data_IF_202471200754
#
_entry.id   IF_202471200754
#
_cell.length_a   1.000
_cell.length_b   1.000
_cell.length_c   1.000
_cell.angle_alpha   90.00
_cell.angle_beta   90.00
_cell.angle_gamma   90.00
#
_symmetry.space_group_name_H-M   'P 1'
#
loop_
_entity.id
_entity.type
_entity.pdbx_description
1 polymer ?
#
# COMPACT_ATOMS: atom_id res chain seq x y z
N UNK A 1 8.51 0.83 -23.83
CA UNK A 1 9.47 1.00 -24.16
C UNK A 1 10.21 -0.04 -24.77
N UNK A 2 9.18 -1.35 -24.42
CA UNK A 2 10.11 -2.61 -24.87
C UNK A 2 9.59 -2.71 -26.05
N UNK A 3 8.12 -2.49 -26.59
CA UNK A 3 7.97 -1.72 -27.84
C UNK A 3 8.32 -1.10 -28.88
N UNK A 4 8.80 0.00 -28.37
CA UNK A 4 9.46 1.13 -29.05
C UNK A 4 10.80 0.36 -29.46
N UNK A 5 11.39 -0.72 -28.95
CA UNK A 5 12.77 -1.42 -29.84
C UNK A 5 11.94 -2.42 -31.14
N UNK A 6 10.69 -2.52 -31.48
CA UNK A 6 10.06 -2.19 -32.65
C UNK A 6 9.37 -1.12 -33.27
N UNK A 7 10.12 0.21 -33.21
CA UNK A 7 9.39 1.08 -33.70
C UNK A 7 10.47 2.56 -33.81
N UNK A 8 11.47 2.01 -33.59
CA UNK A 8 12.75 3.09 -33.51
C UNK A 8 12.53 4.80 -33.74
N UNK A 9 11.48 4.78 -35.04
CA UNK A 9 11.37 5.85 -35.22
C UNK A 9 10.80 6.87 -35.00
N UNK A 10 9.62 6.50 -33.83
CA UNK A 10 8.37 7.07 -32.82
C UNK A 10 9.17 7.54 -31.36
N UNK A 11 8.70 9.11 -31.64
CA UNK A 11 9.08 9.82 -30.48
C UNK A 11 8.66 9.97 -29.50
N UNK A 12 9.23 9.56 -28.30
CA UNK A 12 8.32 9.38 -26.99
C UNK A 12 8.61 9.56 -25.80
N UNK A 13 7.12 10.08 -25.07
CA UNK A 13 7.95 11.60 -24.17
C UNK A 13 6.91 11.07 -22.54
N UNK A 14 7.64 10.89 -21.83
CA UNK A 14 7.06 10.55 -20.31
C UNK A 14 6.83 11.78 -19.77
N UNK A 15 6.00 12.11 -19.37
CA UNK A 15 5.66 13.30 -18.12
C UNK A 15 5.50 12.66 -17.01
N UNK A 16 5.87 13.33 -15.74
CA UNK A 16 5.74 12.93 -14.97
C UNK A 16 4.59 13.24 -13.89
N UNK A 17 4.02 12.37 -13.20
CA UNK A 17 2.96 13.06 -12.25
C UNK A 17 2.69 12.27 -10.69
N UNK A 18 1.57 12.83 -9.94
CA UNK A 18 1.50 12.27 -8.31
C UNK A 18 0.55 10.72 -8.63
N UNK A 19 1.71 10.33 -8.30
CA UNK A 19 1.30 8.38 -8.03
C UNK A 19 0.01 8.44 -6.52
N UNK A 20 -0.41 7.36 -7.29
CA UNK A 20 -1.82 7.28 -5.50
C UNK A 20 -1.27 6.28 -4.56
N UNK A 21 -0.12 6.52 -4.21
CA UNK A 21 1.01 6.15 -2.85
C UNK A 21 0.64 7.52 -1.66
N UNK A 22 1.18 8.49 -2.77
CA UNK A 22 1.43 9.98 -1.97
C UNK A 22 0.25 10.19 -1.85
N UNK A 23 -1.12 10.78 -2.22
CA UNK A 23 -2.11 11.23 -2.85
C UNK A 23 -3.05 10.22 -1.26
N UNK A 24 -2.52 9.06 -1.27
CA UNK A 24 -3.45 8.19 -0.02
C UNK A 24 -2.53 8.73 0.72
N UNK A 25 -1.46 8.79 0.92
CA UNK A 25 -0.75 9.37 1.84
C UNK A 25 -0.95 10.67 3.07
N UNK A 26 -1.25 11.02 1.98
CA UNK A 26 -1.66 12.25 2.61
C UNK A 26 -2.96 12.84 3.54
N UNK A 27 -3.68 12.01 3.10
CA UNK A 27 -5.10 12.08 3.77
C UNK A 27 -5.01 11.63 4.87
N UNK A 28 -3.98 11.05 5.52
CA UNK A 28 -3.81 9.95 7.03
C UNK A 28 -2.29 11.27 7.76
N UNK A 29 -1.65 11.59 6.86
CA UNK A 29 -0.35 12.21 7.32
C UNK A 29 0.46 11.95 6.61
N UNK A 30 1.57 11.19 7.34
CA UNK A 30 3.01 10.35 6.51
C UNK A 30 3.22 9.56 7.03
N UNK A 31 2.81 8.36 6.60
CA UNK A 31 2.74 6.60 6.68
C UNK A 31 3.96 6.06 5.60
N UNK A 32 4.51 7.17 4.69
CA UNK A 32 5.16 6.65 3.57
C UNK A 32 6.47 7.81 4.37
N UNK A 33 6.63 8.33 5.51
CA UNK A 33 8.04 8.94 6.23
C UNK A 33 9.57 8.51 5.84
N UNK A 34 9.15 7.30 5.93
CA UNK A 34 10.63 6.56 6.29
C UNK A 34 10.69 5.38 4.92
N UNK A 35 11.42 4.69 4.27
CA UNK A 35 11.72 3.80 3.41
C UNK A 35 10.44 2.49 3.13
N UNK A 36 10.01 2.83 2.15
CA UNK A 36 9.05 2.28 1.71
C UNK A 36 9.25 1.66 0.23
N UNK A 37 8.57 0.24 -0.01
CA UNK A 37 8.81 -0.19 -1.39
C UNK A 37 7.20 -0.12 -1.98
N UNK A 38 7.13 0.31 -3.26
CA UNK A 38 6.03 -0.02 -4.11
C UNK A 38 5.57 -1.09 -4.68
N UNK A 39 5.03 -1.75 -4.49
CA UNK A 39 4.65 -3.49 -5.24
C UNK A 39 3.21 -3.69 -5.70
N UNK A 40 2.70 -4.09 -6.71
CA UNK A 40 2.29 -4.36 -7.16
C UNK A 40 1.42 -5.87 -6.86
N UNK A 41 -0.09 -5.78 -6.50
CA UNK A 41 -0.61 -7.36 -5.84
C UNK A 41 -1.08 -8.29 -7.41
N UNK A 42 -0.96 -7.47 -8.65
CA UNK A 42 -1.25 -8.44 -9.70
C UNK A 42 -0.39 -9.00 -10.22
N UNK A 43 -1.08 -10.63 -10.52
CA UNK A 43 -0.17 -11.55 -10.94
C UNK A 43 -0.30 -12.17 -12.61
N UNK A 44 -1.13 -11.23 -12.75
CA UNK A 44 -1.64 -11.70 -14.39
C UNK A 44 -0.28 -11.69 -15.29
N UNK A 45 0.49 -11.39 -15.34
CA UNK A 45 1.93 -10.90 -16.09
C UNK A 45 3.03 -11.56 -15.31
N UNK A 46 3.20 -12.11 -13.97
CA UNK A 46 3.91 -12.42 -13.05
C UNK A 46 3.51 -13.26 -12.04
N UNK A 47 4.72 -14.46 -11.75
CA UNK A 47 4.04 -15.22 -11.03
C UNK A 47 3.84 -14.86 -9.29
N UNK A 48 2.87 -15.85 -8.91
CA UNK A 48 2.75 -15.05 -7.68
C UNK A 48 3.93 -15.30 -6.22
N UNK A 49 4.18 -16.63 -6.48
CA UNK A 49 5.98 -16.57 -6.19
C UNK A 49 6.45 -15.65 -6.36
N UNK A 50 6.59 -14.76 -7.06
CA UNK A 50 7.76 -13.56 -7.37
C UNK A 50 7.77 -12.44 -6.14
N UNK A 51 5.73 -12.27 -6.68
CA UNK A 51 4.85 -11.44 -5.01
C UNK A 51 5.61 -11.54 -3.84
N UNK A 52 4.98 -13.09 -3.62
CA UNK A 52 5.66 -13.48 -2.52
C UNK A 52 7.65 -13.07 -1.57
N UNK A 53 7.91 -13.70 -2.79
CA UNK A 53 9.11 -13.42 -2.71
C UNK A 53 9.26 -11.73 -2.25
N UNK A 54 9.40 -10.83 -2.63
CA UNK A 54 8.92 -9.54 -3.04
C UNK A 54 8.74 -8.75 -1.86
N UNK A 55 7.56 -9.05 -0.93
CA UNK A 55 6.80 -8.77 -0.22
C UNK A 55 7.18 -9.20 1.06
N UNK A 56 8.06 -10.66 1.23
CA UNK A 56 8.46 -11.13 2.24
C UNK A 56 10.15 -10.43 2.22
N UNK A 57 10.85 -10.12 1.35
CA UNK A 57 12.03 -9.21 1.59
C UNK A 57 11.96 -7.73 2.22
N UNK A 58 10.38 -7.23 1.52
CA UNK A 58 10.23 -6.04 1.68
C UNK A 58 9.99 -5.60 3.37
N UNK A 59 9.20 -6.87 3.86
CA UNK A 59 8.87 -7.11 5.22
C UNK A 59 9.74 -7.37 6.32
N UNK A 60 11.00 -8.25 5.86
CA UNK A 60 12.35 -8.55 6.58
C UNK A 60 13.25 -7.45 6.56
N UNK A 61 13.18 -6.43 5.60
CA UNK A 61 13.73 -5.24 5.48
C UNK A 61 13.13 -4.08 6.24
N UNK A 62 11.98 -4.41 6.93
CA UNK A 62 10.90 -3.79 7.64
C UNK A 62 10.69 -2.28 7.06
N UNK A 63 10.25 -2.20 5.85
CA UNK A 63 9.84 -1.35 4.93
C UNK A 63 8.26 -1.23 5.35
N UNK A 64 7.92 0.05 4.95
CA UNK A 64 6.25 0.59 4.41
C UNK A 64 6.03 0.13 3.50
N UNK A 65 4.82 -0.76 2.69
CA UNK A 65 4.60 -0.78 1.59
C UNK A 65 3.38 -0.48 1.29
N UNK A 66 3.62 0.29 -0.24
CA UNK A 66 2.44 0.50 -1.18
C UNK A 66 2.08 -0.47 -1.59
N UNK A 67 0.56 -0.59 -2.04
CA UNK A 67 0.20 -2.01 -2.39
C UNK A 67 -0.71 -1.26 -3.25
N UNK A 68 -0.30 -1.28 -4.75
CA UNK A 68 -1.18 -1.47 -5.98
C UNK A 68 -1.74 -2.43 -6.85
N UNK A 69 -3.16 -2.07 -6.94
CA UNK A 69 -3.63 -3.32 -8.02
C UNK A 69 -4.31 -4.31 -6.94
N UNK A 70 -4.62 -4.26 -5.57
CA UNK A 70 -4.70 -5.15 -4.38
C UNK A 70 -5.95 -6.24 -5.11
N UNK A 71 -6.86 -5.80 -5.60
CA UNK A 71 -7.70 -6.71 -6.16
C UNK A 71 -8.18 -6.78 -7.32
N UNK A 72 -9.31 -7.59 -7.61
CA UNK A 72 -9.78 -7.47 -8.91
C UNK A 72 -11.26 -8.08 -8.78
N UNK A 73 -12.12 -7.95 -9.76
CA UNK A 73 -13.55 -9.09 -9.94
C UNK A 73 -13.13 -10.65 -9.74
N UNK A 74 -12.35 -11.18 -10.18
CA UNK A 74 -11.57 -12.61 -10.27
C UNK A 74 -10.01 -12.70 -9.13
N UNK A 75 -10.23 -12.15 -8.54
CA UNK A 75 -8.82 -11.80 -7.73
C UNK A 75 -8.97 -11.21 -6.37
N UNK A 76 -9.68 -12.19 -5.34
CA UNK A 76 -10.19 -11.86 -4.29
C UNK A 76 -9.45 -12.84 -3.47
N UNK A 77 -8.30 -13.10 -3.47
CA UNK A 77 -7.95 -14.31 -2.64
C UNK A 77 -6.51 -13.30 -2.10
N UNK A 78 -5.91 -12.67 -2.89
CA UNK A 78 -4.19 -12.45 -3.37
C UNK A 78 -4.41 -11.08 -1.67
N UNK A 79 -5.03 -10.08 -1.20
CA UNK A 79 -5.15 -9.63 -0.27
C UNK A 79 -4.80 -10.11 1.06
N UNK A 80 -6.00 -11.53 1.49
CA UNK A 80 -5.66 -12.15 2.25
C UNK A 80 -4.90 -12.84 2.57
N UNK A 81 -3.99 -13.66 1.32
CA UNK A 81 -2.40 -14.41 1.62
C UNK A 81 -1.73 -13.20 1.50
N UNK A 82 -1.86 -12.21 0.96
CA UNK A 82 -0.51 -11.09 1.68
C UNK A 82 -0.74 -10.61 3.00
N UNK A 83 -2.27 -10.27 2.99
CA UNK A 83 -2.48 -10.17 4.87
C UNK A 83 -1.60 -11.09 5.44
N UNK A 84 -1.49 -12.53 5.67
CA UNK A 84 -1.41 -13.77 6.13
C UNK A 84 0.44 -13.73 6.23
N UNK A 85 0.83 -13.83 5.00
CA UNK A 85 2.14 -13.46 5.17
C UNK A 85 2.89 -12.30 5.44
N UNK A 86 1.95 -11.11 5.61
CA UNK A 86 2.76 -10.11 6.06
C UNK A 86 3.12 -10.26 7.88
N UNK A 87 1.59 -11.11 8.57
CA UNK A 87 1.40 -11.16 9.65
C UNK A 87 3.12 -12.07 10.36
N UNK A 88 3.35 -12.74 9.08
CA UNK A 88 4.67 -13.66 9.78
C UNK A 88 5.75 -12.67 9.60
N UNK A 89 5.64 -11.50 9.64
CA UNK A 89 6.60 -10.63 9.96
C UNK A 89 6.69 -9.25 10.63
N UNK A 90 5.06 -8.93 10.87
CA UNK A 90 4.67 -7.63 11.39
C UNK A 90 3.30 -7.73 12.48
N UNK A 91 3.59 -6.90 13.05
CA UNK A 91 2.99 -7.05 14.37
C UNK A 91 0.89 -7.37 14.00
N UNK A 92 -0.15 -7.98 14.55
CA UNK A 92 -1.21 -8.14 14.46
C UNK A 92 -1.78 -6.43 14.18
N UNK A 93 -2.05 -5.53 14.95
CA UNK A 93 -1.74 -4.28 15.20
C UNK A 93 -1.08 -2.95 14.46
N UNK A 94 -0.25 -3.83 13.31
CA UNK A 94 0.19 -2.92 12.37
C UNK A 94 -0.97 -2.40 11.78
N UNK A 95 -0.98 -0.60 11.33
CA UNK A 95 -1.51 0.03 10.72
C UNK A 95 -1.58 -0.18 8.99
N UNK A 96 -2.86 -0.48 8.15
CA UNK A 96 -3.22 -0.55 7.25
C UNK A 96 -4.20 0.76 6.77
N UNK A 97 -3.52 1.37 6.32
CA UNK A 97 -4.42 2.55 5.34
C UNK A 97 -5.27 1.74 3.97
N UNK A 98 -6.51 1.96 3.95
CA UNK A 98 -7.02 1.55 2.70
C UNK A 98 -7.86 3.07 2.03
N UNK A 99 -7.28 2.97 0.79
CA UNK A 99 -7.03 4.22 0.38
C UNK A 99 -8.47 4.16 -1.31
N UNK A 100 -9.38 4.65 -1.28
CA UNK A 100 -10.19 3.81 -2.25
C UNK A 100 -10.70 5.37 -2.66
N UNK A 101 -10.71 5.11 -3.87
CA UNK A 101 -10.86 6.60 -5.09
C UNK A 101 -10.09 7.74 -4.79
N UNK A 102 -8.97 7.90 -4.18
CA UNK A 102 -8.20 8.87 -4.00
C UNK A 102 -7.91 10.13 -4.75
N UNK A 103 -8.96 11.30 -5.18
CA UNK A 103 -9.00 12.41 -5.79
C UNK A 103 -10.11 12.27 -6.34
N UNK A 104 -11.02 11.14 -6.39
CA UNK A 104 -12.23 11.05 -7.19
C UNK A 104 -13.45 11.22 -6.61
N UNK A 105 -14.80 11.23 -7.00
CA UNK A 105 -15.93 11.78 -6.50
C UNK A 105 -16.05 10.71 -4.86
N UNK A 106 -16.11 9.40 -5.55
CA UNK A 106 -16.15 8.05 -4.11
C UNK A 106 -14.95 8.08 -3.28
N UNK A 107 -14.22 9.00 -3.40
CA UNK A 107 -12.63 9.07 -2.42
C UNK A 107 -13.41 8.20 -1.06
N UNK A 108 -12.66 7.05 -0.18
CA UNK A 108 -12.59 7.22 1.18
C UNK A 108 -11.40 6.49 1.53
N UNK A 109 -11.05 6.96 2.88
CA UNK A 109 -9.61 6.90 3.31
C UNK A 109 -10.38 5.93 4.99
N UNK A 110 -9.80 4.89 5.18
CA UNK A 110 -9.65 4.26 6.64
C UNK A 110 -8.59 3.57 6.52
N UNK A 111 -8.24 3.24 8.62
CA UNK A 111 -7.23 3.30 8.57
C UNK A 111 -7.53 1.67 9.68
N UNK A 112 -7.26 0.41 9.37
CA UNK A 112 -7.61 -0.85 9.86
C UNK A 112 -6.22 -1.31 10.50
N UNK A 113 -6.55 -2.56 11.44
CA UNK A 113 -4.91 -3.46 12.03
C UNK A 113 -4.92 -4.27 10.77
N UNK A 114 -3.59 -5.27 10.71
CA UNK A 114 -3.32 -5.87 9.55
C UNK A 114 -3.91 -6.88 9.96
N UNK A 115 -4.09 -7.57 11.14
CA UNK A 115 -4.98 -8.78 11.26
C UNK A 115 -6.66 -8.27 11.07
N UNK A 116 -7.39 -7.24 10.88
CA UNK A 116 -8.26 -6.67 10.42
C UNK A 116 -8.70 -6.61 9.60
N UNK A 117 -7.74 -6.38 7.98
CA UNK A 117 -7.47 -6.21 6.91
C UNK A 117 -8.59 -7.18 6.37
N UNK A 118 -10.04 -6.64 6.06
CA UNK A 118 -11.12 -8.06 5.13
C UNK A 118 -10.79 -7.82 4.05
N UNK A 119 -10.44 -8.58 2.80
CA UNK A 119 -10.77 -8.67 1.50
C UNK A 119 -12.39 -7.88 0.94
N UNK A 120 -12.72 -8.06 1.68
CA UNK A 120 -14.12 -7.90 1.15
C UNK A 120 -14.41 -6.05 0.88
N UNK A 121 -13.23 -5.17 1.55
CA UNK A 121 -13.43 -3.89 2.11
C UNK A 121 -12.45 -3.22 0.34
N UNK A 122 -11.51 -4.13 0.00
CA UNK A 122 -10.88 -3.81 -1.24
C UNK A 122 -11.14 -4.12 -2.77
N UNK A 123 -11.19 -3.31 -3.40
CA UNK A 123 -11.78 -3.52 -4.73
C UNK A 123 -10.50 -3.43 -6.10
N UNK A 124 -10.95 -2.75 -7.13
CA UNK A 124 -9.90 -2.38 -8.16
C UNK A 124 -9.37 -0.70 -7.91
N UNK A 125 -10.35 -0.11 -7.29
CA UNK A 125 -9.83 1.24 -6.89
C UNK A 125 -9.14 2.00 -5.62
N UNK A 126 -8.65 0.59 -4.63
CA UNK A 126 -7.97 0.91 -3.56
C UNK A 126 -6.34 0.80 -3.94
N UNK A 127 -6.06 1.35 -3.24
CA UNK A 127 -4.75 1.35 -2.58
C UNK A 127 -3.93 1.23 -1.45
N UNK A 128 -3.65 0.25 -1.09
CA UNK A 128 -3.21 -0.32 0.61
C UNK A 128 -2.12 0.25 1.11
N UNK A 129 -1.59 1.11 2.22
CA UNK A 129 -0.54 1.50 2.84
C UNK A 129 -0.16 0.52 3.94
N UNK A 130 0.82 -0.62 3.94
CA UNK A 130 0.71 -1.20 5.15
C UNK A 130 1.67 -0.62 6.13
N UNK A 131 2.22 -0.37 6.97
CA UNK A 131 3.05 0.00 8.10
C UNK A 131 4.36 -0.73 7.97
N UNK A 132 4.92 -0.33 8.55
CA UNK A 132 6.43 -0.81 9.44
C UNK A 132 6.28 -1.16 10.53
N UNK A 133 6.97 -1.76 11.25
CA UNK A 133 7.51 -1.76 13.23
C UNK A 133 7.35 -0.99 13.41
N UNK A 134 7.48 0.52 12.73
CA UNK A 134 7.39 1.63 13.21
C UNK A 134 6.03 2.45 13.52
N UNK A 135 5.32 2.40 12.08
CA UNK A 135 4.39 3.16 12.11
C UNK A 135 3.57 2.96 13.19
N UNK A 136 3.24 4.78 13.66
CA UNK A 136 2.25 4.66 14.61
C UNK A 136 0.94 5.08 13.98
N UNK A 137 -0.23 4.54 14.58
CA UNK A 137 -1.52 5.16 14.47
C UNK A 137 -2.19 6.26 15.38
N UNK A 138 -2.48 7.11 15.64
CA UNK A 138 -3.68 7.73 16.24
C UNK A 138 -4.86 7.65 15.67
N UNK A 139 -5.57 6.96 16.60
CA UNK A 139 -7.41 7.32 16.12
C UNK A 139 -7.64 8.18 16.01
N UNK A 140 -8.86 8.74 15.08
CA UNK A 140 -9.51 10.03 15.33
C UNK A 140 -10.62 10.11 16.44
N UNK A 141 -11.10 11.31 17.07
CA UNK A 141 -11.54 11.36 18.09
C UNK A 141 -13.52 11.06 17.97
N UNK A 142 -13.20 10.09 16.74
CA UNK A 142 -14.61 10.20 16.46
C UNK A 142 -16.07 10.88 16.08
N UNK A 143 -15.46 12.57 16.66
CA UNK A 143 -16.83 13.27 16.57
C UNK A 143 -16.74 14.23 15.39
N UNK A 144 -15.61 13.41 14.92
CA UNK A 144 -15.35 15.28 13.97
C UNK A 144 -14.77 15.85 13.71
N UNK A 145 -13.57 16.20 14.95
CA UNK A 145 -12.82 16.96 14.90
C UNK A 145 -11.33 16.70 14.86
N UNK A 146 -10.92 14.80 14.84
CA UNK A 146 -9.85 14.76 14.42
C UNK A 146 -10.01 13.13 13.80
N UNK A 147 -9.36 13.44 12.28
CA UNK A 147 -9.32 12.40 11.11
C UNK A 147 -7.93 11.13 12.21
N UNK A 148 -8.08 10.22 11.76
CA UNK A 148 -6.79 8.96 11.50
C UNK A 148 -5.68 9.76 11.19
N UNK A 149 -4.78 9.73 12.34
CA UNK A 149 -3.33 10.05 11.72
C UNK A 149 -2.53 9.27 12.01
N UNK A 150 -1.82 8.68 10.86
CA UNK A 150 -0.81 7.60 10.03
C UNK A 150 0.87 8.20 10.32
N UNK A 151 1.43 7.82 10.65
CA UNK A 151 2.70 8.37 10.13
C UNK A 151 4.63 7.33 10.48
N UNK A 152 5.42 6.96 9.99
CA UNK A 152 6.26 6.14 10.37
C UNK A 152 7.24 7.39 10.51
N UNK A 153 8.05 7.55 11.70
CA UNK A 153 8.83 8.02 12.42
C UNK A 153 9.90 7.75 11.43
N UNK A 154 11.04 8.91 11.17
CA UNK A 154 12.48 8.65 11.03
C UNK A 154 13.58 8.73 11.88
N UNK A 155 13.31 7.91 13.34
CA UNK A 155 14.05 7.93 14.29
C UNK A 155 13.44 6.08 14.53
N UNK A 156 14.69 5.36 14.68
CA UNK A 156 14.79 4.19 15.45
C UNK A 156 15.11 4.53 16.53
N UNK A 157 14.26 3.79 17.51
CA UNK A 157 14.57 3.52 19.26
C UNK A 157 15.79 3.43 19.25
N UNK A 158 16.55 3.97 19.94
CA UNK A 158 18.39 3.32 20.41
C UNK A 158 18.13 2.30 20.72
N UNK A 159 18.82 1.35 19.83
CA UNK A 159 18.82 -0.23 20.42
C UNK A 159 19.39 -0.03 21.97
#
# INVERSE_FOLDING_TARGET
LEEAKQWPSVTVWVIPAMTAAQAVASRVGAPLGHDYSVISLSDRLKPWDVIVRRLSAAAQADMVLAIYNPASRTRTWQVSAMRDLLLEHRDPGTPVVIGRDVSGPAESVKVVRLADLDPGDVDMRCLLIIGSSQTQWYAGSGDGSSSDRVFTPRRYPHS
#
